data_IF_276355515546
#
_entry.id   IF_276355515546
#
_cell.length_a   1.000
_cell.length_b   1.000
_cell.length_c   1.000
_cell.angle_alpha   90.00
_cell.angle_beta   90.00
_cell.angle_gamma   90.00
#
_symmetry.space_group_name_H-M   'P 1'
#
loop_
_entity.id
_entity.type
_entity.pdbx_description
1 polymer ?
#
# COMPACT_ATOMS: atom_id res chain seq x y z
N UNK A 1 18.42 -21.07 -15.87
CA UNK A 1 18.54 -20.76 -14.22
C UNK A 1 17.07 -19.96 -13.90
N UNK A 2 16.50 -20.35 -12.32
CA UNK A 2 15.46 -20.37 -11.80
C UNK A 2 15.09 -18.38 -11.90
N UNK A 3 15.92 -17.60 -11.83
CA UNK A 3 15.72 -16.24 -11.99
C UNK A 3 15.49 -15.84 -12.94
N UNK A 4 15.89 -16.18 -14.38
CA UNK A 4 15.27 -15.93 -15.57
C UNK A 4 13.90 -16.48 -15.82
N UNK A 5 14.03 -17.76 -15.25
CA UNK A 5 12.13 -17.50 -15.48
C UNK A 5 11.75 -16.70 -14.45
N UNK A 6 12.11 -16.31 -13.51
CA UNK A 6 11.16 -15.86 -12.66
C UNK A 6 10.76 -13.98 -12.97
N UNK A 7 12.00 -13.61 -13.51
CA UNK A 7 11.83 -12.22 -14.73
C UNK A 7 10.99 -12.63 -15.88
N UNK A 8 10.89 -13.21 -16.59
CA UNK A 8 10.30 -14.08 -17.48
C UNK A 8 8.85 -13.75 -17.24
N UNK A 9 8.42 -14.85 -15.88
CA UNK A 9 6.99 -14.37 -15.13
C UNK A 9 6.51 -12.97 -15.26
N UNK A 10 7.02 -12.32 -14.57
CA UNK A 10 7.04 -10.93 -14.18
C UNK A 10 6.73 -10.52 -15.38
N UNK A 11 7.49 -10.30 -16.44
CA UNK A 11 7.11 -9.70 -17.81
C UNK A 11 5.59 -10.55 -18.35
N UNK A 12 5.31 -11.87 -18.04
CA UNK A 12 4.54 -12.08 -18.84
C UNK A 12 3.30 -11.68 -17.98
N UNK A 13 3.24 -11.69 -16.65
CA UNK A 13 2.53 -11.20 -15.87
C UNK A 13 2.02 -9.43 -16.36
N UNK A 14 2.96 -9.05 -15.93
CA UNK A 14 2.93 -7.31 -16.35
C UNK A 14 2.53 -7.10 -18.04
N UNK A 15 2.91 -7.43 -18.97
CA UNK A 15 2.63 -7.58 -20.30
C UNK A 15 1.32 -6.87 -20.58
N UNK A 16 0.22 -6.97 -20.17
CA UNK A 16 -0.93 -6.40 -20.41
C UNK A 16 -0.71 -4.58 -20.07
N UNK A 17 0.51 -4.51 -19.16
CA UNK A 17 0.30 -3.12 -18.60
C UNK A 17 1.28 -2.02 -18.81
N UNK A 18 2.39 -3.11 -19.17
CA UNK A 18 4.01 -2.73 -19.26
C UNK A 18 4.65 -3.42 -19.75
N UNK A 19 5.20 -2.85 -21.43
CA UNK A 19 6.09 -3.61 -22.24
C UNK A 19 7.07 -3.05 -22.32
N UNK A 20 8.52 -3.57 -21.92
CA UNK A 20 9.86 -2.67 -21.60
C UNK A 20 10.17 -2.92 -23.28
N UNK A 21 11.16 -1.68 -23.48
CA UNK A 21 12.03 -1.96 -25.24
C UNK A 21 13.22 -1.95 -24.67
N UNK A 22 13.88 -2.64 -25.43
CA UNK A 22 15.51 -2.84 -25.91
C UNK A 22 16.10 -3.10 -24.11
N UNK A 23 15.50 -3.92 -23.79
CA UNK A 23 15.87 -4.80 -22.43
C UNK A 23 17.71 -5.10 -22.27
N UNK A 24 17.77 -4.75 -20.72
CA UNK A 24 19.54 -5.32 -20.81
C UNK A 24 19.19 -6.06 -19.43
N UNK A 25 19.46 -7.37 -19.49
CA UNK A 25 19.84 -8.17 -17.84
C UNK A 25 21.25 -8.66 -17.75
N UNK A 26 21.73 -8.39 -16.70
CA UNK A 26 23.24 -8.83 -16.10
C UNK A 26 23.02 -9.66 -14.90
N UNK A 27 22.93 -10.96 -15.08
CA UNK A 27 22.97 -11.98 -14.23
C UNK A 27 24.93 -12.14 -13.80
N UNK A 28 24.86 -11.62 -11.97
CA UNK A 28 25.75 -12.32 -11.49
C UNK A 28 26.15 -12.53 -10.10
N UNK A 29 27.61 -13.49 -9.43
CA UNK A 29 27.28 -13.59 -8.42
C UNK A 29 28.43 -13.22 -7.93
N UNK A 30 28.77 -13.69 -6.75
CA UNK A 30 29.67 -12.95 -5.48
C UNK A 30 31.04 -12.95 -6.19
N UNK A 31 31.48 -13.90 -7.10
CA UNK A 31 32.75 -13.95 -7.67
C UNK A 31 33.04 -13.11 -9.08
N UNK A 32 32.08 -12.94 -9.82
CA UNK A 32 32.54 -11.91 -10.88
C UNK A 32 31.82 -10.73 -10.30
N UNK A 33 32.30 -9.96 -9.26
CA UNK A 33 32.21 -8.63 -9.16
C UNK A 33 33.46 -7.59 -10.27
N UNK A 34 34.44 -8.34 -10.15
CA UNK A 34 35.63 -7.55 -10.80
C UNK A 34 34.82 -7.27 -12.44
N UNK A 35 34.23 -8.42 -13.08
CA UNK A 35 34.30 -8.64 -14.03
C UNK A 35 32.70 -7.40 -14.42
N UNK A 36 31.45 -7.22 -13.63
CA UNK A 36 30.73 -6.42 -12.96
C UNK A 36 31.01 -5.02 -13.04
N UNK A 37 32.27 -4.47 -12.48
CA UNK A 37 32.56 -3.17 -12.84
C UNK A 37 33.44 -2.93 -13.94
N UNK A 38 33.84 -3.94 -14.58
CA UNK A 38 34.17 -3.35 -16.04
C UNK A 38 33.49 -3.56 -16.85
N UNK A 39 32.38 -4.30 -16.48
CA UNK A 39 30.85 -4.09 -18.01
C UNK A 39 30.12 -2.59 -17.58
N UNK A 40 30.24 -2.37 -16.05
CA UNK A 40 29.50 -0.98 -15.79
C UNK A 40 30.72 0.44 -16.10
N UNK A 41 31.93 -0.03 -15.91
CA UNK A 41 32.96 1.03 -16.71
C UNK A 41 32.72 1.34 -18.31
N UNK A 42 32.47 -0.01 -18.83
CA UNK A 42 31.99 0.65 -20.55
C UNK A 42 30.86 0.96 -20.78
N UNK A 43 29.82 1.68 -19.43
CA UNK A 43 28.77 1.99 -19.57
C UNK A 43 28.04 3.26 -18.37
N UNK A 44 29.16 4.24 -18.77
CA UNK A 44 29.02 5.51 -17.73
C UNK A 44 27.65 6.13 -17.41
N UNK A 45 26.58 5.75 -17.95
CA UNK A 45 24.85 6.43 -17.82
C UNK A 45 24.34 5.56 -16.36
N UNK A 46 25.14 4.27 -16.48
CA UNK A 46 24.71 3.14 -15.48
C UNK A 46 25.53 3.97 -13.98
N UNK A 47 26.58 4.29 -13.87
CA UNK A 47 27.00 4.96 -12.67
C UNK A 47 25.96 5.62 -11.69
N UNK A 48 25.45 6.47 -12.30
CA UNK A 48 24.51 7.19 -11.06
C UNK A 48 23.35 6.49 -10.52
N UNK A 49 23.03 5.39 -11.34
CA UNK A 49 22.11 4.03 -10.81
C UNK A 49 22.52 3.28 -10.08
N UNK A 50 23.80 3.00 -9.52
CA UNK A 50 24.60 2.29 -9.40
C UNK A 50 25.12 2.84 -7.82
N UNK A 51 24.68 3.45 -7.04
CA UNK A 51 25.54 4.54 -5.88
C UNK A 51 26.59 3.40 -5.16
N UNK A 52 27.63 4.03 -4.66
CA UNK A 52 28.98 3.25 -4.47
C UNK A 52 29.42 2.27 -5.39
N UNK A 53 28.80 2.09 -6.16
CA UNK A 53 29.47 1.24 -7.49
C UNK A 53 29.07 -0.45 -7.21
N UNK A 54 29.01 -1.17 -8.07
CA UNK A 54 28.87 -2.81 -8.34
C UNK A 54 29.13 -3.88 -6.88
N UNK A 55 30.64 -3.26 -6.81
CA UNK A 55 31.25 -3.97 -6.03
C UNK A 55 30.69 -3.80 -4.26
N UNK A 56 30.60 -2.71 -3.90
CA UNK A 56 30.05 -2.43 -2.78
C UNK A 56 29.02 -2.74 -2.60
N UNK A 57 27.87 -3.08 -3.36
CA UNK A 57 26.85 -3.60 -2.96
C UNK A 57 26.87 -4.90 -3.09
N UNK A 58 27.87 -5.96 -4.33
CA UNK A 58 28.24 -7.39 -4.26
C UNK A 58 28.76 -7.72 -2.41
N UNK A 59 29.31 -6.70 -1.88
CA UNK A 59 30.49 -6.98 -0.59
C UNK A 59 29.48 -6.58 0.10
N UNK A 60 28.60 -5.71 0.47
CA UNK A 60 27.75 -5.57 1.81
C UNK A 60 26.99 -6.71 1.75
N UNK A 61 26.23 -6.95 0.82
CA UNK A 61 25.19 -8.28 0.76
C UNK A 61 25.52 -9.34 0.49
N UNK A 62 26.54 -9.73 0.09
CA UNK A 62 26.54 -11.38 -0.48
C UNK A 62 25.91 -11.94 -1.25
N UNK A 63 25.65 -11.36 -2.41
CA UNK A 63 24.46 -11.25 -3.30
C UNK A 63 22.97 -11.24 -2.57
N UNK A 64 21.92 -11.97 -3.42
CA UNK A 64 20.48 -11.69 -2.94
C UNK A 64 19.91 -10.20 -3.15
N UNK A 65 20.65 -9.86 -4.42
CA UNK A 65 19.68 -8.27 -4.60
C UNK A 65 19.56 -8.28 -6.28
N UNK A 66 18.98 -7.21 -6.40
CA UNK A 66 18.37 -7.00 -8.30
C UNK A 66 18.54 -5.98 -7.90
N UNK A 67 18.61 -4.88 -9.18
CA UNK A 67 18.79 -3.37 -9.51
C UNK A 67 17.76 -3.53 -10.71
N UNK A 68 16.69 -2.55 -10.81
CA UNK A 68 16.34 -2.33 -12.02
C UNK A 68 15.98 -0.63 -11.98
N UNK A 69 16.51 -0.05 -13.25
CA UNK A 69 16.22 1.13 -13.76
C UNK A 69 16.48 1.19 -14.93
N UNK A 70 16.57 2.98 -15.45
CA UNK A 70 16.56 3.08 -16.79
C UNK A 70 17.64 4.25 -17.19
N UNK A 71 18.67 3.68 -17.94
CA UNK A 71 19.57 4.44 -18.87
C UNK A 71 19.87 4.36 -20.23
N UNK A 72 20.50 5.39 -20.88
CA UNK A 72 20.38 5.05 -22.31
C UNK A 72 18.89 5.14 -23.14
N UNK A 73 17.86 5.44 -22.05
CA UNK A 73 16.86 5.31 -22.90
C UNK A 73 16.29 3.69 -23.06
N UNK A 74 17.29 2.71 -22.11
CA UNK A 74 17.14 1.01 -22.22
C UNK A 74 16.79 0.51 -20.91
N UNK A 75 15.65 -0.30 -20.37
CA UNK A 75 15.29 -0.78 -19.12
C UNK A 75 16.99 -1.36 -19.07
N UNK A 76 17.52 -1.64 -17.64
CA UNK A 76 19.01 -1.94 -17.23
C UNK A 76 18.34 -3.00 -16.22
N UNK A 77 18.31 -4.05 -16.27
CA UNK A 77 18.31 -5.20 -14.71
C UNK A 77 19.67 -5.96 -14.86
N UNK A 78 19.76 -5.85 -13.08
CA UNK A 78 21.07 -6.80 -12.84
C UNK A 78 20.85 -6.88 -11.02
N UNK A 79 21.14 -8.15 -11.37
CA UNK A 79 20.86 -9.53 -10.38
C UNK A 79 22.04 -10.01 -10.20
N UNK A 80 22.37 -10.31 -8.64
CA UNK A 80 23.33 -10.85 -7.98
C UNK A 80 22.55 -11.92 -7.19
N UNK A 81 23.02 -13.07 -8.17
CA UNK A 81 22.21 -13.74 -7.42
C UNK A 81 23.62 -14.87 -6.59
N UNK A 82 22.53 -15.42 -5.38
CA UNK A 82 23.50 -16.47 -4.35
C UNK A 82 23.63 -18.18 -4.93
N UNK A 83 24.67 -18.83 -4.92
CA UNK A 83 24.92 -19.70 -5.43
C UNK A 83 24.65 -21.08 -4.71
N UNK A 84 24.06 -21.85 -5.29
CA UNK A 84 24.17 -23.90 -4.23
C UNK A 84 23.12 -23.44 -3.30
N UNK A 85 23.60 -23.57 -1.80
CA UNK A 85 23.02 -23.98 -0.57
C UNK A 85 22.70 -22.30 -0.14
N UNK A 86 23.32 -21.05 -0.70
CA UNK A 86 23.20 -20.09 -0.18
C UNK A 86 21.88 -19.16 -0.04
N UNK A 87 21.55 -20.29 -1.72
CA UNK A 87 19.88 -19.33 -2.31
C UNK A 87 18.89 -20.25 -1.17
N UNK A 88 17.92 -19.10 -0.96
CA UNK A 88 17.10 -19.83 -0.27
C UNK A 88 15.66 -19.04 -1.28
N UNK A 89 14.15 -19.69 -0.76
CA UNK A 89 13.18 -19.38 -1.46
C UNK A 89 12.83 -17.77 -1.43
N UNK A 90 13.71 -17.22 -0.36
CA UNK A 90 13.18 -15.76 -0.26
C UNK A 90 13.83 -15.24 -0.93
N UNK A 91 14.77 -15.35 -1.91
CA UNK A 91 16.01 -14.68 -2.81
C UNK A 91 14.84 -14.87 -4.00
N UNK A 92 13.98 -16.10 -4.25
CA UNK A 92 12.84 -15.39 -5.32
C UNK A 92 12.33 -14.66 -5.55
N UNK A 93 12.03 -13.70 -4.30
CA UNK A 93 11.04 -12.33 -4.89
C UNK A 93 11.63 -11.32 -5.40
N UNK A 94 13.09 -11.65 -5.16
CA UNK A 94 13.77 -10.00 -5.49
C UNK A 94 13.56 -9.79 -6.78
N UNK A 95 13.88 -11.18 -8.01
CA UNK A 95 13.75 -10.38 -9.31
C UNK A 95 12.05 -9.77 -9.77
N UNK A 96 11.32 -10.43 -9.53
CA UNK A 96 10.07 -9.44 -9.53
C UNK A 96 9.40 -8.60 -8.86
N UNK A 97 10.18 -8.34 -7.71
CA UNK A 97 9.80 -6.64 -6.84
C UNK A 97 10.86 -5.74 -7.94
N UNK A 98 11.67 -6.29 -8.03
CA UNK A 98 12.74 -5.48 -8.79
C UNK A 98 12.00 -5.26 -10.52
N UNK A 99 11.28 -5.72 -11.06
CA UNK A 99 10.46 -5.96 -12.09
C UNK A 99 9.53 -4.79 -12.17
N UNK A 100 8.28 -4.86 -10.69
CA UNK A 100 7.96 -4.28 -10.38
C UNK A 100 7.46 -2.44 -10.58
N UNK A 101 9.04 -2.30 -9.81
CA UNK A 101 9.73 -0.60 -10.28
C UNK A 101 10.11 -0.56 -11.41
N UNK A 102 9.78 -1.28 -12.73
CA UNK A 102 9.99 -1.08 -13.77
C UNK A 102 8.76 -0.19 -14.10
N UNK A 103 7.70 -0.97 -13.42
CA UNK A 103 5.94 -0.63 -14.23
C UNK A 103 5.62 0.61 -13.43
N UNK A 104 6.37 1.01 -12.24
CA UNK A 104 6.42 2.33 -11.36
C UNK A 104 7.00 3.29 -12.58
N UNK A 105 7.75 3.12 -12.90
CA UNK A 105 9.59 3.92 -13.47
C UNK A 105 8.52 4.38 -14.56
N UNK A 106 7.98 3.17 -15.36
CA UNK A 106 7.44 3.59 -17.00
C UNK A 106 5.63 4.85 -16.40
N UNK A 107 5.84 5.09 -15.30
CA UNK A 107 4.43 5.95 -14.97
C UNK A 107 4.97 7.30 -14.84
N UNK A 108 5.87 7.42 -13.71
CA UNK A 108 6.73 9.01 -13.38
C UNK A 108 8.44 8.15 -13.19
N UNK A 109 9.58 8.77 -13.65
CA UNK A 109 10.69 8.93 -13.21
C UNK A 109 11.23 9.26 -11.85
N UNK A 110 10.01 10.14 -11.17
CA UNK A 110 10.23 10.50 -10.14
C UNK A 110 9.66 9.69 -8.30
N UNK A 111 9.62 8.52 -8.50
CA UNK A 111 8.81 7.40 -7.59
C UNK A 111 8.75 7.92 -6.71
N UNK A 112 10.37 8.12 -5.73
CA UNK A 112 10.19 8.57 -4.28
C UNK A 112 10.00 9.60 -3.89
N UNK A 113 10.02 10.80 -4.71
CA UNK A 113 10.33 12.31 -4.73
C UNK A 113 8.18 12.49 -4.08
N UNK A 114 8.10 12.62 -2.59
CA UNK A 114 7.05 12.96 -1.94
C UNK A 114 5.68 12.17 -2.12
N UNK A 115 6.16 10.95 -2.75
CA UNK A 115 5.46 9.85 -2.42
C UNK A 115 5.34 8.83 -0.81
N UNK A 116 4.37 8.19 -0.30
CA UNK A 116 4.59 7.60 0.61
C UNK A 116 5.46 6.35 0.42
N UNK A 117 6.15 5.77 1.22
CA UNK A 117 7.10 4.79 0.60
C UNK A 117 6.26 3.45 0.79
N UNK A 118 5.50 3.15 1.53
CA UNK A 118 4.94 2.20 1.25
C UNK A 118 4.37 1.50 -0.26
N UNK A 119 3.89 2.21 -0.27
CA UNK A 119 2.96 2.69 -1.95
C UNK A 119 4.03 2.90 -2.77
N UNK A 120 5.40 2.12 -2.64
CA UNK A 120 6.41 2.27 -3.82
C UNK A 120 6.46 0.83 -3.77
N UNK A 121 7.31 0.38 -2.17
CA UNK A 121 7.90 -0.58 -2.36
C UNK A 121 7.29 -1.70 -1.06
N UNK A 122 6.30 -1.73 -0.99
CA UNK A 122 5.27 -2.55 -0.14
C UNK A 122 4.59 -2.97 -1.80
N UNK A 123 4.14 -1.75 -2.50
CA UNK A 123 3.36 -2.90 -3.71
C UNK A 123 4.18 -3.16 -4.79
N UNK A 124 5.68 -3.29 -4.58
CA UNK A 124 6.66 -4.06 -5.62
C UNK A 124 6.60 -5.26 -4.55
N UNK A 125 6.82 -5.40 -3.57
CA UNK A 125 7.01 -6.66 -2.37
C UNK A 125 5.81 -7.51 -2.09
N UNK A 126 4.30 -6.83 -2.78
CA UNK A 126 3.53 -7.66 -2.96
C UNK A 126 3.74 -8.61 -4.13
N UNK A 127 3.99 -7.90 -5.36
CA UNK A 127 4.08 -8.94 -6.64
C UNK A 127 5.70 -9.77 -6.66
N UNK A 128 6.44 -9.06 -5.80
CA UNK A 128 8.11 -9.88 -5.30
C UNK A 128 7.40 -11.45 -4.97
N UNK A 129 6.41 -11.30 -3.82
CA UNK A 129 5.79 -12.54 -2.72
C UNK A 129 5.12 -13.34 -3.87
N UNK A 130 3.97 -12.55 -4.62
CA UNK A 130 2.97 -13.05 -5.54
C UNK A 130 3.39 -14.33 -6.58
N UNK A 131 4.59 -13.65 -7.37
CA UNK A 131 4.97 -14.13 -8.25
C UNK A 131 6.30 -15.12 -8.65
N UNK A 132 7.14 -14.52 -7.32
CA UNK A 132 8.43 -15.07 -6.90
C UNK A 132 8.24 -16.72 -5.89
N UNK A 133 7.35 -16.36 -5.13
CA UNK A 133 7.07 -17.57 -3.62
C UNK A 133 6.40 -18.54 -3.68
N UNK A 134 5.10 -17.30 -3.94
CA UNK A 134 3.65 -17.87 -3.73
C UNK A 134 3.49 -19.28 -4.68
N UNK A 135 4.22 -19.56 -6.03
CA UNK A 135 3.50 -20.63 -6.85
C UNK A 135 4.29 -22.16 -5.88
N UNK A 136 5.60 -21.49 -5.57
CA UNK A 136 6.33 -22.80 -4.77
C UNK A 136 6.13 -22.79 -3.03
N UNK A 137 4.98 -22.12 -2.64
CA UNK A 137 4.74 -22.20 -1.43
C UNK A 137 3.35 -22.17 -0.89
N UNK A 138 2.45 -23.10 -1.75
CA UNK A 138 1.58 -23.67 -1.26
C UNK A 138 0.94 -23.74 0.10
N UNK A 139 1.87 -23.67 1.26
CA UNK A 139 0.76 -23.26 2.79
C UNK A 139 0.90 -21.86 3.06
N UNK A 140 1.77 -20.93 2.26
CA UNK A 140 1.93 -19.63 2.08
C UNK A 140 3.18 -19.26 3.75
N UNK A 141 3.66 -20.34 3.93
CA UNK A 141 4.52 -20.31 5.34
C UNK A 141 5.95 -19.37 5.06
N UNK A 142 6.36 -19.36 3.56
CA UNK A 142 7.47 -18.91 3.61
C UNK A 142 7.10 -17.21 3.40
N UNK A 143 5.90 -16.94 2.69
CA UNK A 143 5.64 -15.79 2.58
C UNK A 143 5.16 -15.65 3.62
N UNK A 144 4.57 -15.80 4.77
CA UNK A 144 3.97 -15.61 6.07
C UNK A 144 5.55 -15.11 6.85
N UNK A 145 5.91 -15.85 6.34
CA UNK A 145 7.91 -15.97 7.20
C UNK A 145 8.58 -14.71 7.10
N UNK A 146 8.09 -14.14 5.40
CA UNK A 146 8.65 -12.82 4.51
C UNK A 146 8.35 -11.53 5.16
N UNK A 147 6.67 -11.57 5.08
CA UNK A 147 6.09 -10.56 5.64
C UNK A 147 6.01 -10.55 7.29
N UNK A 148 6.42 -11.46 8.22
CA UNK A 148 6.97 -10.98 9.44
C UNK A 148 7.91 -10.68 9.69
N UNK A 149 8.96 -11.51 9.52
CA UNK A 149 10.36 -10.80 9.36
C UNK A 149 10.39 -9.06 8.92
N UNK A 150 9.78 -8.47 8.09
CA UNK A 150 9.39 -7.34 7.87
C UNK A 150 8.79 -6.23 8.83
N UNK A 151 8.18 -7.25 10.05
CA UNK A 151 7.01 -6.89 10.66
C UNK A 151 7.98 -6.57 12.21
N UNK A 152 8.69 -7.57 11.98
CA UNK A 152 9.28 -7.89 13.41
C UNK A 152 11.37 -7.05 13.46
N UNK A 153 11.17 -6.27 12.20
CA UNK A 153 12.17 -5.49 12.63
C UNK A 153 11.66 -3.32 12.26
N UNK A 154 11.02 -3.29 13.08
CA UNK A 154 10.27 -2.35 13.31
C UNK A 154 11.13 -1.24 14.28
N UNK A 155 10.84 0.13 13.96
CA UNK A 155 10.94 1.58 14.43
C UNK A 155 10.57 2.78 13.47
N UNK A 156 9.77 3.65 14.49
CA UNK A 156 8.86 5.08 14.06
C UNK A 156 9.75 6.47 14.22
N UNK A 157 10.91 5.91 14.48
CA UNK A 157 11.89 7.04 14.70
C UNK A 157 11.84 7.67 16.55
N UNK A 158 12.40 7.16 17.38
CA UNK A 158 13.57 6.20 17.77
C UNK A 158 13.54 5.56 19.33
N UNK A 159 13.49 4.54 19.23
CA UNK A 159 13.70 4.06 20.38
C UNK A 159 14.14 2.22 19.93
N UNK A 160 14.20 1.40 18.49
CA UNK A 160 14.71 0.54 18.21
C UNK A 160 15.26 -0.53 19.61
N UNK A 161 14.72 -1.96 19.37
CA UNK A 161 15.51 -2.81 19.05
C UNK A 161 14.93 -4.21 18.80
N UNK A 162 15.61 -5.02 17.41
CA UNK A 162 15.77 -6.02 17.06
C UNK A 162 14.86 -7.18 17.21
N UNK A 163 13.83 -7.58 16.61
CA UNK A 163 12.91 -8.47 16.77
C UNK A 163 11.74 -8.54 18.32
N UNK A 164 10.93 -7.15 17.99
CA UNK A 164 9.98 -6.75 18.51
C UNK A 164 8.33 -7.05 17.67
N UNK A 165 7.76 -7.36 18.02
CA UNK A 165 6.32 -7.79 17.50
C UNK A 165 5.49 -6.45 17.23
N UNK A 166 6.13 -5.33 17.78
CA UNK A 166 5.13 -4.61 18.14
C UNK A 166 4.43 -3.58 17.05
N UNK A 167 4.85 -3.63 15.79
CA UNK A 167 3.99 -4.00 14.39
C UNK A 167 2.77 -4.67 14.58
N UNK A 168 3.30 -6.21 14.88
CA UNK A 168 2.07 -7.12 14.70
C UNK A 168 1.18 -6.55 15.90
N UNK A 169 1.54 -6.16 17.14
CA UNK A 169 0.62 -5.65 18.14
C UNK A 169 -0.39 -4.58 17.93
N UNK A 170 0.14 -3.77 17.39
CA UNK A 170 -0.69 -2.39 16.67
C UNK A 170 -1.56 -2.81 15.27
N UNK A 171 -1.56 -3.87 14.34
CA UNK A 171 -2.22 -4.69 13.55
C UNK A 171 -3.96 -5.71 14.52
N UNK A 172 -2.93 -6.27 15.88
CA UNK A 172 -3.69 -6.83 16.51
C UNK A 172 -4.29 -5.84 17.07
N UNK A 173 -4.33 -5.10 17.35
CA UNK A 173 -5.11 -4.44 18.62
C UNK A 173 -6.39 -3.55 17.99
N UNK A 174 -6.09 -3.35 16.45
CA UNK A 174 -7.94 -3.19 15.51
C UNK A 174 -8.27 -1.49 15.95
N UNK A 175 -6.87 -1.12 16.45
CA UNK A 175 -7.18 0.44 16.30
C UNK A 175 -7.02 1.05 15.04
N UNK A 176 -8.47 1.64 14.68
CA UNK A 176 -8.15 2.22 12.94
C UNK A 176 -7.47 3.96 12.87
N UNK A 177 -7.08 4.40 14.25
CA UNK A 177 -6.27 5.16 13.79
C UNK A 177 -4.75 4.94 14.27
N UNK A 178 -4.73 4.42 14.56
CA UNK A 178 -2.78 4.01 14.48
C UNK A 178 -2.62 3.44 13.15
N UNK A 179 -3.69 2.14 12.54
CA UNK A 179 -3.70 1.70 11.31
C UNK A 179 -4.00 2.99 10.02
N UNK A 180 -4.48 3.73 10.41
CA UNK A 180 -5.12 5.14 9.80
C UNK A 180 -3.76 5.67 9.55
N UNK A 181 -2.83 5.93 10.74
CA UNK A 181 -1.61 7.01 10.73
C UNK A 181 0.10 5.86 9.90
N UNK A 182 -0.17 4.42 10.07
CA UNK A 182 0.81 3.87 9.28
C UNK A 182 0.89 4.02 7.92
N UNK A 183 -0.54 3.75 7.67
CA UNK A 183 -0.88 4.33 5.65
C UNK A 183 -0.52 5.68 5.34
N UNK A 184 -0.77 6.95 6.28
CA UNK A 184 -0.86 8.13 6.14
C UNK A 184 1.03 8.00 5.89
N UNK A 185 1.88 7.79 6.77
CA UNK A 185 2.85 7.84 6.87
C UNK A 185 3.67 7.82 6.68
N UNK A 186 3.55 6.34 6.13
CA UNK A 186 4.29 5.61 5.18
C UNK A 186 6.08 4.64 5.42
N UNK A 187 5.81 4.79 7.12
CA UNK A 187 7.12 3.86 7.06
C UNK A 187 7.95 4.16 6.69
N UNK A 188 9.29 4.09 7.51
CA UNK A 188 10.81 4.82 7.10
C UNK A 188 11.72 3.48 6.82
N UNK A 189 11.62 2.13 6.92
CA UNK A 189 12.75 0.81 6.98
C UNK A 189 12.06 -0.17 6.31
N UNK A 190 11.56 -1.31 7.14
CA UNK A 190 10.74 -2.22 6.45
C UNK A 190 9.38 -2.64 6.81
N UNK A 191 9.05 -1.12 7.70
CA UNK A 191 7.56 -1.31 7.73
C UNK A 191 6.80 -0.88 6.43
N UNK A 192 7.55 -0.24 5.58
CA UNK A 192 6.75 -0.01 4.24
C UNK A 192 6.58 -0.97 3.51
N UNK A 193 7.24 -2.12 3.49
CA UNK A 193 7.09 -3.73 2.51
C UNK A 193 6.19 -4.28 3.62
N UNK A 194 5.96 -4.01 4.73
CA UNK A 194 4.97 -5.29 5.42
C UNK A 194 3.56 -4.55 5.77
N UNK A 195 3.24 -2.98 5.51
CA UNK A 195 2.21 -2.60 5.75
C UNK A 195 1.31 -2.43 3.91
N UNK A 196 2.60 -1.68 3.08
CA UNK A 196 2.35 -1.93 1.57
C UNK A 196 1.97 -3.25 1.22
N UNK A 197 2.56 -4.73 1.52
CA UNK A 197 1.52 -5.68 1.35
C UNK A 197 0.58 -5.88 1.53
N UNK A 198 0.36 -6.08 2.61
CA UNK A 198 -1.02 -6.31 3.36
C UNK A 198 -1.96 -5.89 2.74
N UNK A 199 -2.21 -4.55 2.80
CA UNK A 199 -2.74 -3.31 1.60
C UNK A 199 -3.24 -3.80 0.36
N UNK A 200 -2.25 -4.15 -0.13
CA UNK A 200 -1.60 -4.57 -1.32
C UNK A 200 -2.65 -5.82 -1.73
N UNK A 201 -2.52 -7.14 -1.24
CA UNK A 201 -3.24 -8.24 -0.49
C UNK A 201 -4.79 -7.83 -0.67
N UNK A 202 -4.96 -7.74 0.46
CA UNK A 202 -6.22 -6.61 0.71
C UNK A 202 -6.90 -6.23 -0.61
N UNK A 203 -6.47 -4.87 -1.21
CA UNK A 203 -6.58 -4.46 -2.44
C UNK A 203 -7.50 -5.06 -3.47
N UNK A 204 -6.28 -6.28 -3.90
CA UNK A 204 -6.27 -7.03 -4.95
C UNK A 204 -7.39 -8.12 -4.66
N UNK A 205 -7.37 -9.12 -3.17
CA UNK A 205 -8.29 -10.04 -2.67
C UNK A 205 -9.62 -9.29 -2.89
N UNK A 206 -9.92 -8.15 -2.94
CA UNK A 206 -11.25 -7.06 -2.92
C UNK A 206 -11.81 -6.88 -3.72
N UNK A 207 -11.49 -6.56 -4.26
CA UNK A 207 -11.13 -5.07 -5.73
C UNK A 207 -10.93 -5.58 -6.61
N UNK A 208 -9.78 -6.87 -6.75
CA UNK A 208 -9.59 -7.26 -8.21
C UNK A 208 -8.20 -6.35 -8.64
N UNK A 209 -7.38 -7.41 -9.40
CA UNK A 209 -5.72 -7.03 -9.85
C UNK A 209 -5.75 -5.65 -10.95
N UNK A 210 -6.75 -5.62 -11.29
CA UNK A 210 -7.06 -4.00 -12.61
C UNK A 210 -7.38 -3.22 -11.77
N UNK A 211 -8.16 -2.85 -10.70
CA UNK A 211 -8.32 -1.66 -9.96
C UNK A 211 -7.32 -1.10 -9.36
N UNK A 212 -6.61 -2.41 -8.69
CA UNK A 212 -5.10 -2.26 -8.24
C UNK A 212 -4.47 -1.20 -9.01
N UNK A 213 -3.77 -1.97 -10.18
CA UNK A 213 -3.41 -1.26 -11.62
C UNK A 213 -3.73 0.16 -11.85
N UNK A 214 -4.85 0.22 -12.22
CA UNK A 214 -5.71 1.58 -12.27
C UNK A 214 -5.25 2.49 -11.39
N UNK A 215 -5.48 1.99 -9.95
CA UNK A 215 -5.25 3.20 -8.63
C UNK A 215 -3.36 2.94 -8.96
N UNK A 216 -2.87 2.30 -8.66
CA UNK A 216 -0.95 2.53 -8.82
C UNK A 216 -0.76 3.53 -10.15
N UNK A 217 -1.13 3.40 -11.14
CA UNK A 217 -1.11 4.23 -12.41
C UNK A 217 -1.29 5.39 -12.03
N UNK A 218 -2.68 6.01 -11.77
CA UNK A 218 -3.21 6.85 -11.38
C UNK A 218 -2.74 7.64 -10.86
N UNK A 219 -2.30 7.53 -9.46
CA UNK A 219 -1.38 7.53 -8.30
C UNK A 219 0.05 7.76 -8.89
N UNK A 220 0.27 7.39 -9.59
CA UNK A 220 2.19 7.82 -9.90
C UNK A 220 2.01 8.94 -11.14
N UNK A 221 1.24 8.87 -12.04
CA UNK A 221 0.76 9.69 -13.23
C UNK A 221 0.17 11.27 -12.79
N UNK A 222 -0.61 10.93 -11.46
CA UNK A 222 -1.34 12.15 -10.93
C UNK A 222 -0.18 12.80 -9.87
N UNK A 223 1.11 13.09 -10.03
CA UNK A 223 1.74 13.44 -8.43
C UNK A 223 1.95 15.03 -8.61
N UNK A 224 1.55 15.20 -7.18
CA UNK A 224 1.49 16.67 -6.44
C UNK A 224 2.92 17.35 -6.39
N UNK A 225 2.75 18.98 -6.79
CA UNK A 225 4.25 19.42 -6.77
C UNK A 225 4.59 19.43 -5.41
N UNK A 226 3.86 19.06 -4.24
CA UNK A 226 4.47 18.77 -3.04
C UNK A 226 3.74 17.55 -2.12
N UNK A 227 4.09 17.53 -1.12
CA UNK A 227 3.55 16.21 -0.03
C UNK A 227 1.92 16.32 0.23
N UNK A 228 1.51 17.94 0.21
CA UNK A 228 0.36 17.91 0.45
C UNK A 228 -0.54 17.34 -0.93
N UNK A 229 -0.38 18.07 -2.12
CA UNK A 229 -0.97 17.84 -3.11
C UNK A 229 -0.86 16.87 -3.45
N UNK A 230 0.89 15.33 -3.70
CA UNK A 230 0.65 14.37 -3.59
C UNK A 230 -0.53 13.31 -2.61
N UNK A 231 -0.78 13.75 -1.62
CA UNK A 231 -1.65 13.40 -0.24
C UNK A 231 -3.02 13.58 -1.30
N UNK A 232 -3.53 14.47 -1.43
CA UNK A 232 -4.90 15.06 -1.78
C UNK A 232 -5.15 14.03 -3.12
N UNK A 233 -4.24 13.91 -4.31
CA UNK A 233 -4.06 13.58 -5.54
C UNK A 233 -4.08 11.96 -5.56
N UNK A 234 -3.42 11.64 -4.76
CA UNK A 234 -3.53 10.09 -3.89
C UNK A 234 -5.06 9.78 -3.28
N UNK A 235 -5.92 10.71 -2.72
CA UNK A 235 -6.98 10.46 -2.17
C UNK A 235 -8.10 10.57 -2.86
N UNK A 236 -7.89 11.31 -4.23
CA UNK A 236 -8.67 11.53 -5.42
C UNK A 236 -8.98 10.45 -6.28
N UNK A 237 -7.89 9.85 -6.37
CA UNK A 237 -7.59 8.52 -7.31
C UNK A 237 -7.81 7.53 -6.96
N UNK A 238 -7.65 7.00 -5.57
CA UNK A 238 -8.08 6.30 -5.07
C UNK A 238 -9.71 6.51 -4.92
N UNK A 239 -10.46 7.34 -4.13
CA UNK A 239 -11.97 7.10 -4.45
C UNK A 239 -12.30 7.30 -5.72
N UNK A 240 -11.61 7.39 -6.97
CA UNK A 240 -12.36 7.43 -8.31
C UNK A 240 -12.29 5.87 -8.53
N UNK A 241 -11.20 5.09 -8.10
CA UNK A 241 -11.25 3.71 -8.31
C UNK A 241 -11.87 2.70 -7.47
N UNK A 242 -11.76 3.08 -5.89
CA UNK A 242 -12.08 1.99 -5.23
C UNK A 242 -14.22 2.47 -4.89
N UNK A 243 -14.43 3.93 -4.57
CA UNK A 243 -15.63 4.64 -4.09
C UNK A 243 -15.35 4.99 -3.03
N UNK A 244 -14.86 4.47 -2.19
CA UNK A 244 -14.62 5.19 -0.85
C UNK A 244 -13.17 6.09 -0.63
N UNK A 245 -13.21 6.70 0.25
CA UNK A 245 -12.01 8.03 0.62
C UNK A 245 -10.77 6.89 1.28
N UNK A 246 -9.45 7.68 1.02
CA UNK A 246 -8.47 6.80 0.93
C UNK A 246 -8.56 7.44 3.04
N UNK A 247 -8.93 8.47 3.52
CA UNK A 247 -8.63 8.26 4.98
C UNK A 247 -9.73 7.33 5.50
N UNK A 248 -10.10 6.56 5.10
CA UNK A 248 -11.25 5.63 4.90
C UNK A 248 -10.39 4.38 5.34
N UNK A 249 -9.45 4.53 3.97
CA UNK A 249 -8.90 2.89 4.06
C UNK A 249 -8.38 2.35 5.25
N UNK A 250 -7.75 3.33 6.16
CA UNK A 250 -7.47 2.39 7.54
C UNK A 250 -8.92 1.39 8.12
N UNK A 251 -9.67 2.25 8.18
CA UNK A 251 -11.05 1.47 8.77
C UNK A 251 -11.56 0.23 8.10
N UNK A 252 -11.21 0.37 6.61
CA UNK A 252 -11.69 -1.08 5.58
C UNK A 252 -10.32 -1.89 6.15
N UNK A 253 -8.61 -1.94 5.94
CA UNK A 253 -7.91 -2.65 6.27
C UNK A 253 -7.67 -3.47 7.79
N UNK A 254 -8.29 -2.38 8.87
CA UNK A 254 -7.67 -2.94 10.04
C UNK A 254 -8.26 -4.17 10.39
N UNK A 255 -9.83 -4.79 10.29
CA UNK A 255 -10.14 -5.95 10.66
C UNK A 255 -9.27 -6.97 9.85
N UNK A 256 -8.66 -7.09 8.52
CA UNK A 256 -7.74 -7.62 8.16
C UNK A 256 -6.33 -7.92 8.14
N UNK A 257 -5.68 -6.36 9.09
CA UNK A 257 -4.68 -6.69 9.31
C UNK A 257 -4.42 -7.47 10.82
N UNK A 258 -5.62 -7.03 11.73
CA UNK A 258 -5.86 -7.93 13.00
C UNK A 258 -5.97 -9.43 12.85
N UNK A 259 -6.04 -10.06 11.59
CA UNK A 259 -6.32 -11.40 11.32
C UNK A 259 -5.16 -11.81 11.03
N UNK A 260 -4.44 -11.17 10.25
CA UNK A 260 -3.21 -11.50 9.47
C UNK A 260 -1.76 -11.17 10.31
N UNK A 261 -1.99 -10.33 11.36
CA UNK A 261 -0.89 -10.23 12.24
C UNK A 261 -0.75 -11.39 13.42
N UNK A 262 -1.97 -12.22 13.43
CA UNK A 262 -1.65 -13.61 13.90
C UNK A 262 -0.92 -14.55 13.27
N UNK A 263 -1.74 -14.77 11.88
CA UNK A 263 -1.39 -15.45 10.55
C UNK A 263 0.47 -15.11 10.89
N UNK A 264 0.63 -14.59 10.71
CA UNK A 264 2.29 -13.70 10.35
C UNK A 264 3.34 -14.08 12.00
N UNK A 265 2.59 -14.15 12.79
CA UNK A 265 2.96 -14.63 14.45
C UNK A 265 3.17 -16.06 14.43
N UNK A 266 2.11 -16.71 14.05
CA UNK A 266 1.58 -18.27 14.13
C UNK A 266 3.23 -18.77 13.08
N UNK A 267 3.27 -18.10 11.44
CA UNK A 267 4.22 -18.30 10.74
C UNK A 267 5.80 -18.10 11.50
N UNK A 268 6.39 -17.22 12.44
CA UNK A 268 7.29 -16.78 12.53
C UNK A 268 7.81 -17.47 14.18
N UNK A 269 6.65 -17.95 14.43
CA UNK A 269 6.94 -19.24 15.91
C UNK A 269 7.25 -20.52 15.28
N UNK A 270 7.07 -20.80 14.25
CA UNK A 270 7.48 -22.08 13.38
C UNK A 270 9.09 -21.67 13.14
N UNK A 271 9.43 -20.46 13.28
CA UNK A 271 10.83 -20.85 13.13
C UNK A 271 11.96 -21.50 14.19
N UNK A 272 10.86 -21.53 15.38
CA UNK A 272 11.65 -22.14 16.64
C UNK A 272 11.37 -23.47 16.63
N UNK A 273 10.56 -23.80 16.29
CA UNK A 273 10.10 -25.89 16.09
C UNK A 273 11.17 -26.06 14.60
N UNK A 274 12.39 -25.75 14.59
CA UNK A 274 12.65 -27.07 13.91
C UNK A 274 12.14 -27.16 12.13
N UNK A 275 12.57 -25.95 11.56
CA UNK A 275 12.44 -26.91 10.03
C UNK A 275 14.23 -26.98 9.75
N UNK A 276 14.34 -28.26 9.78
CA UNK A 276 15.97 -28.63 9.38
C UNK A 276 16.10 -27.93 8.32
N UNK A 277 16.96 -27.28 8.51
CA UNK A 277 18.01 -26.35 7.19
C UNK A 277 17.79 -28.02 6.19
N UNK A 278 17.94 -27.71 4.99
CA UNK A 278 18.20 -28.85 4.13
C UNK A 278 19.60 -28.59 3.87
N UNK A 279 20.29 -29.20 4.21
CA UNK A 279 21.62 -29.46 4.21
C UNK A 279 21.86 -30.30 3.02
N UNK A 280 22.43 -31.06 2.23
CA UNK A 280 22.52 -31.78 1.32
C UNK A 280 22.66 -33.22 0.96
N UNK A 281 21.05 -33.43 0.69
CA UNK A 281 21.20 -35.32 0.23
C UNK A 281 21.23 -35.29 -1.52
N UNK A 282 21.60 -35.87 -2.00
CA UNK A 282 21.61 -36.62 -3.00
C UNK A 282 22.53 -37.68 -2.69
N UNK A 283 21.90 -39.47 -3.37
CA UNK A 283 21.52 -39.22 -4.65
C UNK A 283 20.78 -39.95 -4.96
N UNK A 284 19.91 -39.93 -6.41
CA UNK A 284 18.47 -40.13 -6.61
C UNK A 284 18.33 -41.92 -6.72
N UNK A 285 16.91 -42.46 -6.95
CA UNK A 285 16.55 -43.53 -7.73
C UNK A 285 15.67 -43.18 -9.33
N UNK A 286 16.21 -43.87 -10.13
CA UNK A 286 16.20 -43.53 -11.59
C UNK A 286 14.79 -43.43 -11.71
N UNK A 287 14.50 -42.78 -13.31
CA UNK A 287 13.81 -42.59 -14.08
C UNK A 287 12.65 -44.00 -14.89
N UNK A 288 11.45 -43.82 -14.84
CA UNK A 288 11.87 -43.71 -16.52
C UNK A 288 10.44 -42.23 -17.19
N UNK A 289 11.38 -41.69 -18.37
CA UNK A 289 11.39 -41.73 -19.86
C UNK A 289 9.71 -41.57 -20.34
N UNK A 290 9.02 -40.29 -20.55
CA UNK A 290 8.24 -40.23 -21.53
C UNK A 290 8.29 -38.67 -22.48
N UNK A 291 8.38 -38.73 -23.36
CA UNK A 291 8.18 -38.05 -24.74
C UNK A 291 7.62 -38.58 -25.98
N UNK A 292 7.34 -37.68 -26.86
CA UNK A 292 7.09 -36.45 -27.47
C UNK A 292 5.48 -36.49 -27.97
N UNK A 293 5.09 -35.07 -28.08
CA UNK A 293 4.26 -34.47 -29.18
C UNK A 293 2.77 -34.75 -29.08
N UNK A 294 2.07 -33.98 -29.35
CA UNK A 294 1.02 -33.16 -30.79
C UNK A 294 1.06 -31.65 -30.66
N UNK A 295 1.38 -31.36 -32.04
CA UNK A 295 1.07 -29.99 -32.84
C UNK A 295 0.07 -28.93 -32.41
N UNK A 296 0.13 -28.03 -32.70
CA UNK A 296 -0.64 -26.65 -32.20
C UNK A 296 -1.89 -26.66 -33.54
N UNK A 297 -2.79 -26.87 -33.02
CA UNK A 297 -4.45 -26.58 -33.82
C UNK A 297 -4.29 -24.75 -34.23
N UNK A 298 -4.84 -25.09 -35.81
CA UNK A 298 -5.05 -23.55 -36.56
C UNK A 298 -6.00 -22.44 -35.45
N UNK A 299 -5.78 -21.03 -35.48
CA UNK A 299 -6.51 -20.46 -34.90
C UNK A 299 -7.84 -19.76 -36.03
N UNK A 300 -8.83 -19.68 -35.26
CA UNK A 300 -9.97 -19.43 -36.04
C UNK A 300 -10.55 -17.68 -36.43
N UNK A 301 -10.47 -17.47 -38.06
CA UNK A 301 -10.74 -16.15 -38.56
C UNK A 301 -11.68 -15.32 -37.65
N UNK A 302 -11.26 -14.04 -37.23
CA UNK A 302 -12.20 -12.89 -36.71
C UNK A 302 -13.48 -12.45 -38.01
N UNK A 303 -14.81 -12.36 -36.95
CA UNK A 303 -15.61 -12.03 -37.58
C UNK A 303 -15.48 -10.51 -37.41
N UNK A 304 -16.33 -9.55 -38.16
CA UNK A 304 -16.52 -7.86 -38.68
C UNK A 304 -17.16 -7.58 -37.24
N UNK A 305 -16.36 -6.42 -35.97
CA UNK A 305 -17.59 -5.96 -35.21
C UNK A 305 -18.24 -4.95 -35.65
N UNK A 306 -19.34 -4.82 -35.68
CA UNK A 306 -20.16 -3.75 -35.75
C UNK A 306 -19.95 -2.27 -35.46
N UNK A 307 -20.24 -1.32 -35.70
CA UNK A 307 -20.51 -0.08 -35.55
C UNK A 307 -20.57 0.08 -33.89
N UNK A 308 -20.15 1.06 -33.49
CA UNK A 308 -20.66 1.75 -32.32
C UNK A 308 -21.93 2.80 -32.01
N UNK A 309 -23.00 1.58 -31.37
CA UNK A 309 -24.16 2.69 -30.98
C UNK A 309 -23.89 3.42 -29.43
N UNK A 310 -24.20 4.74 -29.24
CA UNK A 310 -24.19 5.76 -28.83
C UNK A 310 -24.07 5.48 -27.35
N UNK A 311 -22.97 5.78 -26.56
CA UNK A 311 -22.79 5.76 -24.80
C UNK A 311 -24.15 6.33 -24.20
N UNK A 312 -25.00 5.83 -23.53
CA UNK A 312 -26.01 6.43 -22.95
C UNK A 312 -25.36 7.51 -21.39
N UNK A 313 -25.77 8.03 -21.71
CA UNK A 313 -25.40 9.88 -20.63
C UNK A 313 -25.30 8.83 -19.27
N UNK A 314 -24.21 9.16 -18.75
CA UNK A 314 -24.20 8.78 -17.30
C UNK A 314 -25.14 9.29 -16.19
N UNK A 315 -26.24 8.18 -15.72
CA UNK A 315 -27.35 8.25 -14.39
C UNK A 315 -26.56 9.01 -13.40
N UNK A 316 -26.94 9.90 -13.05
CA UNK A 316 -26.38 10.42 -11.95
C UNK A 316 -26.00 9.35 -10.29
N UNK A 317 -25.03 8.86 -10.24
CA UNK A 317 -25.06 7.83 -8.57
C UNK A 317 -26.00 8.84 -8.08
N UNK A 318 -26.25 8.14 -6.82
CA UNK A 318 -27.08 8.20 -5.59
C UNK A 318 -26.31 8.91 -4.59
N UNK A 319 -26.37 9.65 -4.19
CA UNK A 319 -25.25 10.58 -2.97
C UNK A 319 -25.70 9.83 -1.93
N UNK A 320 -24.58 8.90 -1.05
CA UNK A 320 -25.35 7.87 0.36
C UNK A 320 -25.63 8.95 1.00
N UNK A 321 -26.80 8.08 1.37
CA UNK A 321 -27.81 8.44 2.31
C UNK A 321 -27.97 8.97 3.35
N UNK A 322 -28.24 10.30 4.18
CA UNK A 322 -27.79 10.57 5.74
C UNK A 322 -28.24 10.10 6.69
N UNK A 323 -28.19 8.94 7.45
CA UNK A 323 -28.76 8.56 8.43
C UNK A 323 -29.30 9.33 9.44
N UNK A 324 -30.63 9.97 9.50
CA UNK A 324 -31.12 11.23 10.46
C UNK A 324 -30.96 10.59 11.44
N UNK A 325 -30.98 11.64 12.91
CA UNK A 325 -30.91 11.10 14.40
C UNK A 325 -29.45 10.56 14.68
N UNK A 326 -28.69 9.85 13.70
CA UNK A 326 -27.51 9.06 14.19
C UNK A 326 -26.54 9.89 14.51
N UNK A 327 -25.86 9.67 15.67
CA UNK A 327 -24.48 10.10 16.39
C UNK A 327 -23.24 9.47 15.27
N UNK A 328 -22.75 10.41 14.52
CA UNK A 328 -21.79 10.46 13.31
C UNK A 328 -20.41 11.40 14.10
N UNK A 329 -19.27 10.51 13.81
CA UNK A 329 -18.20 11.13 14.37
C UNK A 329 -17.48 12.29 13.20
N UNK A 330 -17.18 13.45 13.67
CA UNK A 330 -16.43 14.14 12.34
C UNK A 330 -14.87 13.57 12.75
N UNK A 331 -14.18 13.78 11.65
CA UNK A 331 -13.16 13.29 11.36
C UNK A 331 -12.19 14.15 12.38
N UNK A 332 -11.37 13.38 13.02
CA UNK A 332 -10.00 14.42 14.30
C UNK A 332 -9.90 15.33 14.04
N UNK A 333 -9.95 16.14 14.82
CA UNK A 333 -8.83 17.40 15.07
C UNK A 333 -7.39 17.05 15.51
N UNK A 334 -6.41 17.44 14.70
CA UNK A 334 -5.05 17.20 15.59
C UNK A 334 -5.52 18.15 16.62
N UNK A 335 -4.21 17.40 18.04
CA UNK A 335 -4.16 17.64 19.11
C UNK A 335 -4.85 19.20 19.63
N UNK A 336 -3.82 20.18 19.20
CA UNK A 336 -4.53 22.05 19.60
C UNK A 336 -5.19 22.47 18.44
N UNK A 337 -5.64 21.70 17.12
CA UNK A 337 -6.42 22.34 16.15
C UNK A 337 -8.06 22.51 17.10
N UNK A 338 -8.42 23.63 16.83
CA UNK A 338 -9.71 24.29 16.42
C UNK A 338 -10.12 24.55 15.35
N UNK A 339 -9.98 25.15 14.87
CA UNK A 339 -10.66 25.10 12.95
C UNK A 339 -10.87 24.15 12.16
N UNK A 340 -11.99 24.30 11.41
CA UNK A 340 -12.35 23.47 10.92
C UNK A 340 -11.23 22.81 9.69
N UNK A 341 -10.43 21.94 9.45
CA UNK A 341 -9.82 21.47 7.77
C UNK A 341 -10.35 21.52 6.67
N UNK A 342 -10.41 21.61 5.61
CA UNK A 342 -11.01 21.56 3.97
C UNK A 342 -11.85 20.29 4.01
N UNK A 343 -11.41 18.84 4.48
CA UNK A 343 -11.78 17.74 4.62
C UNK A 343 -13.23 17.63 5.69
N UNK A 344 -12.63 18.15 6.51
CA UNK A 344 -13.87 18.49 7.73
C UNK A 344 -15.34 19.27 7.21
N UNK A 345 -14.92 20.59 6.79
CA UNK A 345 -15.77 20.93 5.80
C UNK A 345 -16.28 20.50 5.03
N UNK A 346 -15.89 20.08 3.90
CA UNK A 346 -16.15 18.91 2.88
C UNK A 346 -17.17 18.02 3.65
N UNK A 347 -17.07 17.45 4.60
CA UNK A 347 -17.36 15.95 5.23
C UNK A 347 -19.33 16.73 5.92
N UNK A 348 -18.98 17.78 6.28
CA UNK A 348 -20.19 18.43 7.25
C UNK A 348 -20.93 18.67 6.01
N UNK A 349 -20.49 19.90 4.72
CA UNK A 349 -21.34 20.03 3.51
C UNK A 349 -21.87 19.20 2.94
N UNK A 350 -21.53 17.59 2.45
CA UNK A 350 -21.65 16.67 2.00
C UNK A 350 -23.07 16.11 2.82
N UNK A 351 -22.65 15.94 4.38
CA UNK A 351 -24.03 15.72 4.86
C UNK A 351 -25.25 16.44 4.91
N UNK A 352 -25.06 17.83 5.08
CA UNK A 352 -26.08 18.93 5.01
C UNK A 352 -26.99 18.96 3.66
N UNK A 353 -25.71 19.02 2.53
CA UNK A 353 -26.82 18.83 0.99
C UNK A 353 -28.10 17.82 0.69
N UNK A 354 -28.12 17.04 1.71
CA UNK A 354 -29.50 16.09 2.13
C UNK A 354 -30.57 16.44 2.17
N UNK A 355 -31.78 17.18 1.03
CA UNK A 355 -32.86 17.38 1.72
C UNK A 355 -33.78 17.54 3.15
N UNK A 356 -33.32 16.97 3.61
CA UNK A 356 -34.05 16.19 4.48
C UNK A 356 -33.22 16.42 5.90
N UNK A 357 -31.84 17.25 5.93
CA UNK A 357 -31.38 17.89 7.28
C UNK A 357 -31.80 19.17 7.17
N UNK A 358 -32.32 19.56 8.71
CA UNK A 358 -32.87 20.77 9.07
C UNK A 358 -32.03 21.46 10.23
N UNK A 359 -31.58 20.73 11.08
CA UNK A 359 -31.32 20.88 12.32
C UNK A 359 -29.71 19.57 11.92
N UNK A 360 -28.31 20.71 13.20
CA UNK A 360 -27.29 19.76 13.08
C UNK A 360 -26.86 20.01 14.46
N UNK A 361 -27.00 18.94 15.26
CA UNK A 361 -26.49 19.19 16.84
C UNK A 361 -24.69 18.73 17.10
N UNK A 362 -24.03 19.50 17.63
CA UNK A 362 -22.51 19.42 17.82
C UNK A 362 -22.27 19.03 18.97
N UNK A 363 -21.39 17.71 18.88
CA UNK A 363 -21.18 17.48 21.15
C UNK A 363 -19.71 16.50 20.94
N UNK A 364 -19.16 18.12 21.73
CA UNK A 364 -17.58 17.14 22.15
C UNK A 364 -17.83 16.27 23.53
N UNK A 365 -17.14 15.46 23.73
CA UNK A 365 -16.84 14.14 24.51
C UNK A 365 -15.57 14.88 25.13
N UNK A 366 -15.91 14.85 26.67
CA UNK A 366 -14.36 14.82 27.51
C UNK A 366 -14.39 13.71 28.27
N UNK A 367 -13.75 14.05 29.57
CA UNK A 367 -13.69 12.73 31.04
C UNK A 367 -13.60 13.63 32.14
N UNK A 368 -13.77 12.97 33.17
CA UNK A 368 -13.25 13.28 34.59
C UNK A 368 -12.19 14.02 35.03
N UNK A 369 -11.02 13.86 33.57
CA UNK A 369 -9.18 14.04 34.05
C UNK A 369 -9.67 15.03 32.92
N UNK A 370 -10.00 15.42 32.24
CA UNK A 370 -10.37 16.53 31.27
C UNK A 370 -9.72 17.91 31.75
N UNK A 371 -8.87 18.22 31.67
CA UNK A 371 -8.91 19.99 31.81
C UNK A 371 -9.51 21.07 31.49
N UNK A 372 -10.03 22.23 32.28
CA UNK A 372 -10.74 23.16 32.49
C UNK A 372 -10.64 23.69 30.65
N UNK A 373 -8.87 23.88 30.72
CA UNK A 373 -8.60 24.76 29.25
C UNK A 373 -9.08 23.64 27.97
N UNK A 374 -8.80 22.08 28.15
CA UNK A 374 -8.82 21.16 27.33
C UNK A 374 -10.40 21.12 26.93
N UNK A 375 -11.24 21.40 28.15
CA UNK A 375 -12.77 21.26 27.89
C UNK A 375 -13.10 22.26 26.67
N UNK A 376 -12.74 23.87 27.37
CA UNK A 376 -13.18 24.64 26.43
C UNK A 376 -12.49 24.29 24.57
N UNK A 377 -11.43 24.02 24.61
CA UNK A 377 -11.13 23.65 23.12
C UNK A 377 -11.72 22.76 22.78
N UNK A 378 -12.36 21.79 23.48
CA UNK A 378 -12.94 20.48 22.62
C UNK A 378 -14.41 21.20 22.43
N UNK A 379 -15.20 22.07 23.10
CA UNK A 379 -16.35 22.74 23.43
C UNK A 379 -15.85 23.67 22.12
N UNK A 380 -14.52 24.29 21.63
CA UNK A 380 -14.74 25.84 20.61
C UNK A 380 -14.17 24.64 18.86
N UNK A 381 -14.19 23.22 19.20
CA UNK A 381 -14.34 22.55 17.87
C UNK A 381 -15.51 22.21 17.76
N UNK A 382 -16.50 21.85 18.59
CA UNK A 382 -18.05 21.60 18.51
C UNK A 382 -18.81 22.96 18.23
N UNK A 383 -18.38 24.23 18.65
CA UNK A 383 -18.86 25.61 18.26
C UNK A 383 -18.30 25.62 16.52
N UNK A 384 -16.89 25.06 16.21
CA UNK A 384 -16.69 25.82 14.86
C UNK A 384 -17.67 24.91 13.63
N UNK A 385 -17.79 23.52 14.05
CA UNK A 385 -18.36 22.42 13.67
C UNK A 385 -19.74 23.26 13.49
N UNK A 386 -20.40 23.41 14.15
CA UNK A 386 -21.80 23.39 13.98
C UNK A 386 -22.13 25.20 13.21
N UNK A 387 -21.28 26.13 13.57
CA UNK A 387 -21.20 27.12 12.80
C UNK A 387 -21.34 27.12 11.32
N UNK A 388 -20.35 26.42 11.18
CA UNK A 388 -19.86 25.82 9.33
C UNK A 388 -20.85 24.87 9.13
N UNK A 389 -22.14 24.18 10.04
CA UNK A 389 -23.23 23.56 9.03
C UNK A 389 -24.12 24.35 8.86
N UNK A 390 -24.21 25.39 10.07
CA UNK A 390 -25.08 26.54 9.86
C UNK A 390 -24.87 27.45 8.66
N UNK A 391 -23.90 27.63 8.54
CA UNK A 391 -23.22 28.54 7.47
C UNK A 391 -23.95 28.09 5.79
N UNK A 392 -23.87 26.48 5.65
CA UNK A 392 -24.00 25.48 4.39
C UNK A 392 -25.53 25.35 4.66
N UNK A 393 -26.45 25.48 5.72
CA UNK A 393 -27.48 25.29 5.67
C UNK A 393 -27.83 26.11 5.17
N UNK A 394 -27.83 27.76 5.99
CA UNK A 394 -28.32 28.83 5.23
C UNK A 394 -27.72 29.29 3.49
N UNK A 395 -26.81 28.84 3.35
CA UNK A 395 -26.45 29.13 1.63
C UNK A 395 -26.96 28.11 0.96
N UNK A 396 -27.69 27.06 1.35
CA UNK A 396 -29.02 26.34 0.64
C UNK A 396 -30.01 26.77 0.96
N UNK A 397 -30.70 27.80 1.41
CA UNK A 397 -31.91 28.48 1.61
C UNK A 397 -32.43 27.89 2.36
N UNK A 398 -32.02 27.46 3.43
CA UNK A 398 -32.74 26.25 4.33
C UNK A 398 -32.75 27.06 6.17
N UNK A 399 -33.87 27.57 6.60
CA UNK A 399 -33.38 27.76 8.12
C UNK A 399 -33.00 27.13 9.09
N UNK A 400 -31.40 27.24 9.55
CA UNK A 400 -30.83 26.77 10.29
C UNK A 400 -30.43 26.47 11.79
N UNK A 401 -30.98 25.45 12.21
CA UNK A 401 -31.08 25.35 13.42
C UNK A 401 -29.86 24.65 13.86
N UNK A 402 -28.95 24.69 15.15
CA UNK A 402 -27.27 24.56 15.63
C UNK A 402 -27.90 24.55 16.99
N UNK A 403 -27.38 23.27 17.50
CA UNK A 403 -27.04 22.95 18.87
C UNK A 403 -25.47 22.60 19.13
N UNK A 404 -24.80 23.55 19.98
CA UNK A 404 -23.52 22.64 20.92
C UNK A 404 -23.60 22.40 22.45
N UNK A 405 -23.15 20.93 22.31
CA UNK A 405 -23.18 20.56 23.60
C UNK A 405 -22.02 19.48 24.09
N UNK A 406 -21.58 19.74 25.40
CA UNK A 406 -20.08 18.34 25.39
C UNK A 406 -20.96 17.22 26.42
N UNK A 407 -20.06 16.28 26.44
CA UNK A 407 -20.73 14.99 26.78
C UNK A 407 -19.66 14.50 27.44
N UNK A 408 -20.17 13.73 28.65
CA UNK A 408 -18.81 13.20 29.57
C UNK A 408 -18.87 11.36 28.97
N UNK A 409 -17.73 11.46 28.71
CA UNK A 409 -17.30 10.00 28.49
C UNK A 409 -16.42 9.45 29.48
N UNK A 410 -16.11 7.50 29.51
CA UNK A 410 -15.84 6.86 30.53
C UNK A 410 -14.33 6.43 29.08
N UNK A 411 -14.78 6.38 28.18
CA UNK A 411 -13.78 5.83 27.11
C UNK A 411 -12.48 6.98 26.91
N UNK A 412 -11.76 6.88 27.16
CA UNK A 412 -10.66 7.35 26.60
C UNK A 412 -10.35 7.83 25.36
N UNK A 413 -10.67 6.43 24.17
CA UNK A 413 -10.49 7.25 23.06
C UNK A 413 -11.30 8.15 22.29
N UNK A 414 -12.69 8.23 23.06
CA UNK A 414 -13.29 9.38 22.23
C UNK A 414 -13.13 10.82 22.95
N UNK A 415 -12.56 11.17 23.69
CA UNK A 415 -11.88 12.04 24.08
C UNK A 415 -11.42 13.37 23.88
N UNK A 416 -11.96 14.59 23.40
CA UNK A 416 -11.58 15.44 22.63
C UNK A 416 -12.25 14.93 21.50
N UNK A 417 -13.08 14.14 20.46
CA UNK A 417 -13.83 13.94 19.80
C UNK A 417 -14.60 14.83 19.57
N UNK A 418 -15.33 15.22 18.27
CA UNK A 418 -16.48 16.04 18.11
C UNK A 418 -17.69 15.13 17.29
N UNK A 419 -18.61 15.24 17.77
CA UNK A 419 -19.66 14.01 16.67
C UNK A 419 -21.05 15.13 16.45
N UNK A 420 -21.48 14.88 15.29
CA UNK A 420 -22.93 15.27 14.72
C UNK A 420 -23.97 14.30 14.80
N UNK A 421 -25.20 15.17 15.11
CA UNK A 421 -26.53 14.68 14.41
C UNK A 421 -27.22 15.74 13.74
N UNK A 422 -27.29 14.98 12.33
CA UNK A 422 -27.84 15.40 11.87
C UNK A 422 -29.59 14.75 11.78
N UNK A 423 -30.35 16.30 11.89
CA UNK A 423 -32.01 15.92 12.20
C UNK A 423 -32.56 16.64 10.91
N UNK A 424 -34.17 16.26 10.85
CA UNK A 424 -34.93 16.54 9.76
C UNK A 424 -35.77 17.74 10.25
#
# INVERSE_FOLDING_TARGET
MREKALIQKAADFWYPEFSPVDVTVMYLTQNDATWAEEQISQRPSWSGNIPGGIRSWIERNSCGFALAFMADQKQVFIQCVKNGSESGINDQQVGPHEYSHWVQYAQTPFLFLGTVPWLIEGQANFYGLALGIAPDDPTLLSINKSIAGHATQFDIYNGYQFADFKMLDIFESADVFDMQTMLTRGGTVWDKYAVGTLTSEWLVAKHGHQKYVDWMKGLLQNKGQNNDSERLENANVFRTVYGFEYDQLGVHVTAYFAARSKQLRDAWAQNGQGQPNPAPQNPAPQNPSVSPTVAPTPTPTSSPTPAPTGSPKPTPTPTPAVILNAKVQLPSFSSKATALTNSQRDWIAAKVKDPRVKQVSCTAAYSSKTTAKDLALYKLRAQNSCAYAKTSLTKLGRSAKTSVTTVKTTKTAEVGRVYLVFKG
#
